data_IF_947783953176
#
_entry.id   IF_947783953176
#
_cell.length_a   1.000
_cell.length_b   1.000
_cell.length_c   1.000
_cell.angle_alpha   90.00
_cell.angle_beta   90.00
_cell.angle_gamma   90.00
#
_symmetry.space_group_name_H-M   'P 1'
#
loop_
_entity.id
_entity.type
_entity.pdbx_description
1 polymer ?
#
# COMPACT_ATOMS: atom_id res chain seq x y z
N UNK A 1 -18.91 -9.30 -0.16
CA UNK A 1 -18.18 -7.93 0.18
C UNK A 1 -18.38 -7.99 -1.16
N UNK A 2 -18.12 -6.86 -1.49
CA UNK A 2 -17.84 -6.07 -3.30
C UNK A 2 -16.66 -5.77 -3.14
N UNK A 3 -15.88 -6.30 -4.10
CA UNK A 3 -14.46 -6.12 -4.48
C UNK A 3 -14.49 -4.79 -5.62
N UNK A 4 -13.53 -3.95 -4.92
CA UNK A 4 -13.03 -2.41 -5.72
C UNK A 4 -11.64 -3.09 -6.38
N UNK A 5 -11.27 -2.40 -7.24
CA UNK A 5 -9.92 -1.81 -7.87
C UNK A 5 -9.45 -0.88 -7.74
N UNK A 6 -8.17 -0.37 -8.08
CA UNK A 6 -7.14 0.78 -8.10
C UNK A 6 -8.00 2.04 -8.51
N UNK A 7 -8.96 2.00 -9.19
CA UNK A 7 -9.36 3.17 -10.26
C UNK A 7 -10.59 3.82 -9.60
N UNK A 8 -11.52 2.44 -8.83
CA UNK A 8 -12.20 3.37 -7.34
C UNK A 8 -11.90 4.00 -6.63
N UNK A 9 -10.88 3.35 -5.98
CA UNK A 9 -9.90 4.53 -4.74
C UNK A 9 -9.05 5.73 -5.47
N UNK A 10 -8.74 5.53 -6.75
CA UNK A 10 -7.93 6.68 -7.27
C UNK A 10 -9.08 7.64 -7.83
N UNK A 11 -10.51 7.31 -8.18
CA UNK A 11 -11.26 8.40 -8.39
C UNK A 11 -11.89 8.94 -7.10
N UNK A 12 -12.38 7.95 -6.24
CA UNK A 12 -12.40 8.65 -4.89
C UNK A 12 -11.21 9.46 -4.16
N UNK A 13 -10.29 9.55 -4.10
CA UNK A 13 -9.36 10.11 -3.74
C UNK A 13 -8.34 11.15 -4.06
N UNK A 14 -8.72 11.35 -5.83
CA UNK A 14 -7.73 12.05 -5.99
C UNK A 14 -9.19 13.65 -6.29
N UNK A 15 -8.53 14.63 -5.54
CA UNK A 15 -8.95 16.12 -5.75
C UNK A 15 -9.85 16.34 -6.80
N UNK A 16 -9.29 15.69 -8.17
CA UNK A 16 -10.48 15.62 -9.46
C UNK A 16 -10.06 14.49 -10.46
N UNK A 17 -11.06 14.00 -10.49
CA UNK A 17 -11.17 12.69 -11.65
C UNK A 17 -12.82 12.90 -11.93
N UNK A 18 -12.21 12.35 -13.45
CA UNK A 18 -13.91 11.48 -14.22
C UNK A 18 -14.54 11.34 -13.86
N UNK A 19 -14.45 10.42 -12.77
CA UNK A 19 -15.17 9.24 -11.98
C UNK A 19 -15.85 9.28 -10.30
N UNK A 20 -15.32 10.53 -10.35
CA UNK A 20 -15.49 10.91 -8.86
C UNK A 20 -16.48 10.88 -8.18
N UNK A 21 -17.69 11.43 -8.51
CA UNK A 21 -19.04 11.28 -8.59
C UNK A 21 -19.21 9.64 -8.29
N UNK A 22 -19.47 9.50 -9.78
CA UNK A 22 -19.75 8.14 -9.55
C UNK A 22 -18.85 6.88 -8.32
N UNK A 23 -17.60 7.23 -8.11
CA UNK A 23 -16.75 6.59 -7.63
C UNK A 23 -17.62 6.77 -6.33
N UNK A 24 -17.80 8.05 -5.58
CA UNK A 24 -18.42 8.51 -4.06
C UNK A 24 -19.93 7.81 -4.29
N UNK A 25 -20.49 7.82 -4.94
CA UNK A 25 -21.99 7.04 -5.02
C UNK A 25 -21.97 5.63 -4.83
N UNK A 26 -20.87 4.91 -5.52
CA UNK A 26 -20.92 3.63 -5.40
C UNK A 26 -20.46 3.39 -3.99
N UNK A 27 -19.76 4.14 -3.10
CA UNK A 27 -19.19 4.16 -1.79
C UNK A 27 -20.04 4.50 -1.03
N UNK A 28 -21.47 5.52 -0.86
CA UNK A 28 -22.35 5.55 -0.30
C UNK A 28 -23.21 4.25 -0.13
N UNK A 29 -23.46 3.58 -1.32
CA UNK A 29 -24.29 2.34 -1.47
C UNK A 29 -23.50 1.30 -1.16
N UNK A 30 -22.32 0.70 -1.19
CA UNK A 30 -21.86 -0.21 -0.55
C UNK A 30 -21.13 0.08 0.88
N UNK A 31 -21.01 1.53 1.33
CA UNK A 31 -20.49 1.13 2.69
C UNK A 31 -20.55 0.41 3.66
N UNK A 32 -19.26 -0.06 4.09
CA UNK A 32 -19.05 -1.67 5.02
C UNK A 32 -18.77 -2.54 4.41
N UNK A 33 -19.37 -2.73 3.44
CA UNK A 33 -19.15 -3.65 2.03
C UNK A 33 -18.45 -4.11 1.13
N UNK A 34 -17.20 -2.97 1.25
CA UNK A 34 -16.11 -2.63 0.40
C UNK A 34 -14.70 -3.24 0.50
N UNK A 35 -14.21 -3.91 -0.56
CA UNK A 35 -12.79 -5.21 0.09
C UNK A 35 -12.22 -5.09 -1.44
N UNK A 36 -10.62 -5.36 -1.31
CA UNK A 36 -9.53 -5.02 -2.08
C UNK A 36 -8.76 -6.42 -1.58
N UNK A 37 -7.18 -6.49 -2.36
CA UNK A 37 -6.83 -6.81 -2.32
C UNK A 37 -5.36 -6.60 -2.10
N UNK A 38 -4.06 -6.68 -1.97
CA UNK A 38 -2.70 -6.38 -1.82
C UNK A 38 -2.39 -5.64 -3.09
N UNK A 39 -2.54 -6.46 -4.13
CA UNK A 39 -2.81 -6.23 -5.31
C UNK A 39 -2.95 -4.34 -6.04
N UNK A 40 -3.93 -4.25 -5.41
CA UNK A 40 -4.73 -2.54 -5.01
C UNK A 40 -3.25 -1.63 -4.29
N UNK A 41 -3.44 -2.46 -2.81
CA UNK A 41 -2.18 -1.76 -2.36
C UNK A 41 -0.81 -1.22 -2.58
N UNK A 42 -0.34 -1.92 -3.55
CA UNK A 42 0.82 -2.47 -4.60
C UNK A 42 0.75 -1.12 -5.91
N UNK A 43 -0.28 -1.16 -6.52
CA UNK A 43 -0.65 -0.36 -7.45
C UNK A 43 -0.79 1.13 -6.90
N UNK A 44 -1.23 1.41 -5.87
CA UNK A 44 -1.51 2.72 -5.36
C UNK A 44 -0.54 3.12 -4.67
N UNK A 45 0.11 2.24 -4.56
CA UNK A 45 1.53 2.87 -3.92
C UNK A 45 2.69 3.20 -5.34
N UNK A 46 2.60 2.33 -6.07
CA UNK A 46 3.76 2.76 -7.52
C UNK A 46 2.67 3.91 -7.88
N UNK A 47 1.60 4.12 -8.21
CA UNK A 47 0.94 5.12 -8.48
C UNK A 47 1.25 6.53 -7.82
N UNK A 48 1.23 6.62 -6.21
CA UNK A 48 1.56 7.65 -5.23
C UNK A 48 3.34 8.00 -5.75
N UNK A 49 4.41 7.06 -5.88
CA UNK A 49 5.26 7.20 -6.22
C UNK A 49 5.60 7.95 -7.77
N UNK A 50 4.95 7.59 -8.53
CA UNK A 50 4.82 7.92 -10.27
C UNK A 50 4.18 9.56 -9.72
N UNK A 51 3.06 9.77 -9.29
CA UNK A 51 2.50 11.13 -9.21
C UNK A 51 2.72 11.93 -7.79
N UNK A 52 3.71 11.49 -6.92
CA UNK A 52 4.40 11.94 -6.11
C UNK A 52 3.08 12.88 -5.06
N UNK A 53 2.39 11.47 -5.06
CA UNK A 53 1.31 11.68 -3.51
C UNK A 53 1.60 11.06 -2.61
N UNK A 54 1.07 11.73 -1.93
CA UNK A 54 1.60 11.24 0.11
C UNK A 54 0.66 9.44 0.41
N UNK A 55 1.64 8.16 0.09
CA UNK A 55 1.60 7.23 0.02
C UNK A 55 0.69 6.87 1.35
N UNK A 56 0.84 7.37 2.77
CA UNK A 56 0.65 7.05 4.06
C UNK A 56 -0.74 7.18 4.12
N UNK A 57 -1.16 8.36 3.10
CA UNK A 57 -2.41 8.80 3.46
C UNK A 57 -3.22 8.32 2.29
N UNK A 58 -3.20 7.61 1.05
CA UNK A 58 -3.42 6.62 0.34
C UNK A 58 -3.80 5.25 1.15
N UNK A 59 -2.53 4.76 1.32
CA UNK A 59 -2.90 3.66 1.98
C UNK A 59 -4.03 3.80 2.87
N UNK A 60 -3.66 4.46 4.03
CA UNK A 60 -4.44 4.51 5.61
C UNK A 60 -5.86 5.15 5.20
N UNK A 61 -6.77 5.53 3.77
CA UNK A 61 -7.40 5.94 3.38
C UNK A 61 -8.49 4.37 2.86
N UNK A 62 -7.76 3.54 1.70
CA UNK A 62 -8.35 2.37 1.38
C UNK A 62 -8.54 1.44 2.48
N UNK A 63 -7.50 1.25 3.57
CA UNK A 63 -7.92 0.40 4.97
C UNK A 63 -8.88 0.80 5.66
N UNK A 64 -8.80 2.40 5.88
CA UNK A 64 -10.64 2.51 6.68
C UNK A 64 -11.31 2.64 5.52
N UNK A 65 -11.43 2.43 4.49
CA UNK A 65 -13.18 2.18 3.43
C UNK A 65 -13.12 0.55 3.51
N UNK A 66 -12.17 -0.49 3.32
CA UNK A 66 -12.35 -1.64 3.42
C UNK A 66 -12.38 -2.31 5.03
N UNK A 67 -12.21 -1.42 5.54
CA UNK A 67 -12.35 -1.99 7.47
C UNK A 67 -10.75 -3.01 7.37
N UNK A 68 -9.87 -2.86 6.91
CA UNK A 68 -8.36 -3.10 7.32
C UNK A 68 -8.35 -2.76 8.75
N UNK A 69 -7.90 -3.89 9.60
CA UNK A 69 -6.74 -3.87 10.84
C UNK A 69 -5.47 -3.91 10.91
N UNK A 70 -5.26 -4.70 9.78
CA UNK A 70 -3.72 -5.28 9.44
C UNK A 70 -2.79 -4.30 9.71
N UNK A 71 -1.95 -3.78 10.18
CA UNK A 71 -0.73 -3.13 10.07
C UNK A 71 0.02 -3.00 9.15
N UNK A 72 0.03 -4.14 8.16
CA UNK A 72 1.20 -4.50 7.33
C UNK A 72 1.15 -3.55 5.98
N UNK A 73 -0.07 -3.05 5.94
CA UNK A 73 -0.04 -1.86 4.47
C UNK A 73 0.65 -0.47 5.07
N UNK A 74 0.07 0.08 6.15
CA UNK A 74 0.85 0.91 6.90
C UNK A 74 2.33 0.69 7.15
N UNK A 75 2.81 -0.13 7.45
CA UNK A 75 3.99 -0.57 7.25
C UNK A 75 4.77 -0.44 6.70
N UNK A 76 4.64 -0.94 5.22
CA UNK A 76 5.17 -0.90 4.37
C UNK A 76 4.42 0.49 3.45
N UNK A 77 3.84 1.21 3.88
CA UNK A 77 3.48 2.65 3.34
C UNK A 77 4.58 3.64 4.15
N UNK A 78 4.94 3.10 5.28
CA UNK A 78 5.73 3.69 6.29
C UNK A 78 7.00 3.87 5.93
N UNK A 79 7.54 2.66 5.33
CA UNK A 79 9.23 2.05 4.29
C UNK A 79 9.34 2.90 3.42
N UNK A 80 8.22 3.24 2.59
CA UNK A 80 8.13 3.91 1.68
C UNK A 80 8.86 5.56 1.65
N UNK A 81 7.90 6.24 3.06
CA UNK A 81 7.74 7.67 3.18
C UNK A 81 9.08 7.97 3.73
N UNK A 82 9.50 7.35 5.13
CA UNK A 82 10.58 7.59 5.95
C UNK A 82 11.61 7.35 5.54
N UNK A 83 12.23 5.66 4.76
CA UNK A 83 12.82 4.87 4.71
C UNK A 83 13.29 5.27 3.42
N UNK A 84 12.66 5.54 2.14
CA UNK A 84 12.78 5.59 0.88
C UNK A 84 13.28 4.55 0.29
N UNK A 85 12.31 3.14 0.41
CA UNK A 85 12.28 1.96 0.59
C UNK A 85 11.56 1.58 -0.93
N UNK A 86 11.83 0.91 -1.97
CA UNK A 86 11.48 0.17 -2.94
C UNK A 86 9.55 -0.12 -2.68
N UNK A 87 9.11 0.35 -3.73
CA UNK A 87 7.12 -0.04 -3.25
C UNK A 87 7.66 -1.89 -2.98
N UNK A 88 7.81 -3.03 -3.86
CA UNK A 88 7.87 -4.47 -3.66
C UNK A 88 9.10 -4.63 -2.91
N UNK A 89 10.00 -4.09 -2.09
CA UNK A 89 10.79 -4.19 -0.69
C UNK A 89 10.10 -3.88 0.25
N UNK A 90 9.36 -2.63 0.24
CA UNK A 90 8.40 -1.95 1.12
C UNK A 90 7.41 -2.80 1.61
N UNK A 91 6.61 -3.95 0.81
CA UNK A 91 5.78 -5.00 1.10
C UNK A 91 6.11 -6.34 1.66
N UNK A 92 7.63 -6.22 1.05
CA UNK A 92 8.35 -7.48 2.02
C UNK A 92 8.90 -7.53 2.99
N UNK A 93 9.38 -6.51 3.36
CA UNK A 93 10.05 -5.97 4.71
C UNK A 93 9.03 -5.51 5.69
N UNK A 94 7.43 -5.34 5.33
CA UNK A 94 6.23 -5.13 6.04
C UNK A 94 5.60 -6.76 6.06
N UNK A 95 5.90 -7.56 5.43
CA UNK A 95 5.62 -8.93 5.54
C UNK A 95 6.42 -9.61 6.25
N UNK A 96 7.66 -9.20 6.31
CA UNK A 96 8.61 -10.74 6.65
C UNK A 96 8.66 -10.67 8.07
N UNK A 97 8.36 -9.71 8.91
CA UNK A 97 8.88 -9.49 10.58
C UNK A 97 9.76 -9.24 10.52
N UNK A 98 11.00 -10.09 11.41
CA UNK A 98 11.96 -9.71 11.88
C UNK A 98 13.32 -10.12 10.40
N UNK A 99 12.94 -10.98 10.24
CA UNK A 99 14.16 -11.52 9.38
C UNK A 99 13.61 -12.17 7.40
N UNK A 100 14.90 -11.61 7.04
CA UNK A 100 14.36 -12.31 5.56
C UNK A 100 15.68 -12.79 5.23
N UNK A 101 15.20 -13.42 3.93
CA UNK A 101 16.13 -14.38 3.14
C UNK A 101 16.32 -13.23 1.89
N UNK A 102 17.64 -12.12 1.23
CA UNK A 102 17.48 -11.73 0.71
C UNK A 102 19.12 -10.77 0.50
N UNK A 103 19.16 -10.93 -1.10
CA UNK A 103 20.28 -10.24 -1.46
C UNK A 103 20.70 -8.73 -1.43
N UNK A 104 19.67 -7.75 -1.14
CA UNK A 104 19.20 -6.60 -1.18
C UNK A 104 19.70 -5.74 0.75
N UNK A 105 20.71 -5.08 0.06
CA UNK A 105 21.25 -4.74 1.61
C UNK A 105 20.39 -3.66 2.16
N UNK A 106 18.94 -3.25 1.36
CA UNK A 106 17.90 -2.29 2.01
C UNK A 106 17.61 -2.86 3.36
N UNK A 107 17.53 -3.78 3.49
CA UNK A 107 16.76 -4.20 4.78
C UNK A 107 17.56 -4.20 6.10
N UNK A 108 19.07 -4.29 5.55
CA UNK A 108 20.11 -3.66 6.44
C UNK A 108 19.76 -2.29 7.23
N UNK A 109 19.75 -1.63 6.14
CA UNK A 109 19.30 -0.43 6.34
C UNK A 109 18.05 0.23 7.71
N UNK A 110 17.11 -0.77 7.16
CA UNK A 110 15.92 -0.41 8.29
C UNK A 110 15.29 -1.53 9.45
N UNK A 111 16.61 -2.09 9.78
CA UNK A 111 16.71 -2.53 11.24
C UNK A 111 16.21 -4.15 10.56
N UNK A 112 16.07 -4.86 9.52
CA UNK A 112 15.72 -6.30 9.16
C UNK A 112 16.85 -6.90 9.15
N UNK A 113 16.37 -8.10 10.17
CA UNK A 113 17.44 -9.00 10.19
C UNK A 113 17.57 -9.67 8.66
N UNK A 114 18.71 -9.25 7.79
CA UNK A 114 19.16 -9.91 6.66
C UNK A 114 19.80 -11.47 6.99
N UNK A 115 19.30 -12.68 6.35
CA UNK A 115 20.39 -13.79 5.88
C UNK A 115 20.74 -13.71 4.55
N UNK A 116 21.88 -13.29 4.55
CA UNK A 116 22.60 -13.00 3.31
C UNK A 116 23.11 -13.80 2.21
N UNK A 117 22.04 -13.55 1.06
CA UNK A 117 22.86 -14.92 0.12
C UNK A 117 24.19 -14.69 -0.63
N UNK A 118 24.50 -13.85 -0.23
CA UNK A 118 26.17 -14.02 -0.59
C UNK A 118 27.22 -14.23 0.81
N UNK A 119 26.58 -15.04 1.29
CA UNK A 119 27.56 -16.04 2.27
C UNK A 119 26.89 -17.36 1.93
N UNK A 120 26.50 -17.81 0.93
CA UNK A 120 26.23 -19.21 0.50
C UNK A 120 27.11 -19.51 -0.82
#
# INVERSE_FOLDING_TARGET
>A
MIYADTDFFIALLKPKDRLKDKAKRAFERYKGQITTSEVTFIELALLAKRYNLDVVKLITSVMAICGIEEDTYLKAAIYMRDYGVGVFDAFHAAHCGDTIISSDHIFDKIGIKRIRLEDF
#
